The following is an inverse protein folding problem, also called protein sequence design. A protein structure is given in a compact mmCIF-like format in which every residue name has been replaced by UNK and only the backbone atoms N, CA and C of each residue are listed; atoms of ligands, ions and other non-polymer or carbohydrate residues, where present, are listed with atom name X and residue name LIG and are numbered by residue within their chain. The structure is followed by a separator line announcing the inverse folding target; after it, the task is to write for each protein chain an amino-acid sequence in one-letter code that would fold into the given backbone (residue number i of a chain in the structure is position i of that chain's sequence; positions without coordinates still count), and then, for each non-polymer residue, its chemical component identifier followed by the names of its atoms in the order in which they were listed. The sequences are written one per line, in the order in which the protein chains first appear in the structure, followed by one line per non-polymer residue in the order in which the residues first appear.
data_IF_128627677800
#
_entry.id   IF_128627677800
#
_cell.length_a   1.000
_cell.length_b   1.000
_cell.length_c   1.000
_cell.angle_alpha   90.00
_cell.angle_beta   90.00
_cell.angle_gamma   90.00
#
_symmetry.space_group_name_H-M   'P 1'
#
loop_
_entity.id
_entity.type
_entity.pdbx_description
1 polymer ?
#
# COMPACT_ATOMS: atom_id res chain seq x y z
N UNK A 1 30.35 14.62 -15.42
CA UNK A 1 31.07 13.74 -14.30
C UNK A 1 32.83 14.57 -14.28
N UNK A 2 33.77 14.73 -14.06
CA UNK A 2 34.97 15.43 -13.70
C UNK A 2 36.15 14.73 -13.22
N UNK A 3 37.07 14.41 -13.65
CA UNK A 3 38.05 13.89 -13.32
C UNK A 3 38.90 14.78 -12.23
N UNK A 4 38.81 14.57 -10.78
CA UNK A 4 39.16 15.52 -9.70
C UNK A 4 40.48 14.86 -8.97
N UNK A 5 41.42 15.63 -8.48
CA UNK A 5 42.77 14.71 -7.92
C UNK A 5 42.16 15.29 -6.80
N UNK A 6 42.60 14.83 -5.64
CA UNK A 6 42.33 14.84 -4.19
C UNK A 6 44.05 15.65 -4.32
N UNK A 7 44.18 16.40 -2.56
CA UNK A 7 45.57 16.52 -2.37
C UNK A 7 46.52 15.86 -1.68
N UNK A 8 46.14 14.51 -1.93
CA UNK A 8 47.18 13.09 -1.69
C UNK A 8 47.51 12.77 -2.92
N UNK A 9 47.05 13.35 -4.34
CA UNK A 9 47.28 12.57 -5.85
C UNK A 9 46.51 11.57 -6.38
N UNK A 10 45.41 10.99 -5.62
CA UNK A 10 44.58 10.52 -6.05
C UNK A 10 43.76 10.99 -7.02
N UNK A 11 42.97 10.36 -7.85
CA UNK A 11 42.09 10.93 -9.16
C UNK A 11 40.83 10.21 -8.70
N UNK A 12 39.65 10.93 -8.61
CA UNK A 12 38.46 10.29 -8.93
C UNK A 12 37.25 11.16 -9.82
N UNK A 13 36.79 9.90 -10.53
CA UNK A 13 35.60 10.41 -11.75
C UNK A 13 34.16 11.09 -10.88
N UNK A 14 34.31 12.33 -10.69
CA UNK A 14 32.87 12.96 -10.12
C UNK A 14 31.93 13.38 -10.53
N UNK A 15 30.31 13.48 -10.18
CA UNK A 15 30.11 13.92 -10.58
C UNK A 15 29.51 15.51 -9.88
N UNK A 16 29.52 16.50 -11.04
CA UNK A 16 29.69 18.11 -10.81
C UNK A 16 28.35 18.50 -11.12
N UNK A 17 27.87 19.32 -10.12
CA UNK A 17 26.52 19.83 -10.18
C UNK A 17 26.69 21.52 -9.99
N UNK A 18 25.75 22.63 -10.84
CA UNK A 18 25.87 23.73 -10.72
C UNK A 18 24.72 23.88 -9.16
N UNK A 19 25.63 25.34 -8.56
CA UNK A 19 24.87 25.52 -7.70
C UNK A 19 25.02 26.88 -6.76
N UNK A 20 24.36 27.80 -6.31
CA UNK A 20 23.99 29.18 -6.21
C UNK A 20 25.14 29.17 -5.22
N UNK A 21 26.20 30.39 -5.13
CA UNK A 21 26.41 30.69 -3.85
C UNK A 21 26.24 32.22 -3.26
N UNK A 22 25.96 32.00 -2.73
CA UNK A 22 25.32 33.28 -2.03
C UNK A 22 26.00 33.61 -0.62
N UNK A 23 26.77 34.83 -0.08
CA UNK A 23 27.19 35.52 0.54
C UNK A 23 27.77 37.03 0.53
N UNK A 24 27.10 37.40 2.23
CA UNK A 24 27.02 39.38 2.39
C UNK A 24 26.03 39.82 1.36
N UNK A 25 24.91 39.08 1.16
CA UNK A 25 23.90 39.77 -0.19
C UNK A 25 24.56 39.87 -1.80
N UNK A 26 25.92 38.87 -1.82
CA UNK A 26 26.40 39.04 -3.44
C UNK A 26 25.85 37.12 -3.92
N UNK A 27 25.49 36.90 -5.15
CA UNK A 27 25.16 35.73 -5.51
C UNK A 27 25.73 35.38 -7.04
N UNK A 28 26.45 34.53 -7.24
CA UNK A 28 26.97 33.56 -7.98
C UNK A 28 26.79 31.87 -8.38
N UNK A 29 26.82 31.44 -9.44
CA UNK A 29 26.62 30.10 -9.91
C UNK A 29 28.02 29.92 -9.21
N UNK A 30 28.27 28.18 -8.95
CA UNK A 30 29.51 27.63 -8.73
C UNK A 30 29.42 26.22 -8.82
N UNK A 31 30.44 25.71 -9.35
CA UNK A 31 30.52 24.17 -9.73
C UNK A 31 30.98 23.03 -8.56
N UNK A 32 29.96 22.68 -7.96
CA UNK A 32 30.51 21.11 -6.82
C UNK A 32 30.40 19.95 -7.52
N UNK A 33 31.62 19.36 -6.41
CA UNK A 33 31.71 18.17 -6.82
C UNK A 33 31.56 17.35 -5.78
N UNK A 34 30.63 16.66 -6.20
CA UNK A 34 29.96 15.78 -5.63
C UNK A 34 31.22 14.10 -4.87
N UNK A 35 30.90 14.15 -3.54
CA UNK A 35 32.06 12.52 -3.09
C UNK A 35 31.63 12.46 -1.51
N UNK A 36 31.72 11.54 -1.00
CA UNK A 36 31.34 11.03 0.37
C UNK A 36 32.36 11.30 1.45
N UNK A 37 31.72 12.60 1.89
CA UNK A 37 32.77 13.63 3.10
C UNK A 37 32.85 12.68 4.09
N UNK A 38 32.00 11.92 4.47
CA UNK A 38 31.42 11.69 5.92
C UNK A 38 32.49 11.45 7.08
N UNK A 39 33.08 11.34 6.97
CA UNK A 39 34.83 11.15 7.91
C UNK A 39 35.76 12.73 8.11
N UNK A 40 35.13 13.26 7.04
CA UNK A 40 36.11 14.87 7.04
C UNK A 40 35.55 15.81 8.03
N UNK A 41 35.88 16.56 8.81
CA UNK A 41 35.83 17.45 9.63
C UNK A 41 35.25 18.45 9.10
N UNK A 42 35.89 18.93 7.91
CA UNK A 42 34.85 19.87 6.58
C UNK A 42 33.92 18.81 6.17
N UNK A 43 32.74 18.38 6.25
CA UNK A 43 32.30 17.54 4.96
C UNK A 43 31.54 18.46 3.67
N UNK A 44 32.10 20.09 3.47
CA UNK A 44 32.10 20.58 2.14
C UNK A 44 33.55 21.11 1.99
N UNK A 45 33.72 20.91 0.68
CA UNK A 45 35.11 21.85 0.37
C UNK A 45 34.31 22.71 -1.24
N UNK A 46 34.66 24.05 -0.86
CA UNK A 46 34.76 25.01 -1.96
C UNK A 46 36.42 25.41 -2.73
N UNK A 47 36.44 24.98 -3.70
CA UNK A 47 37.73 25.29 -4.12
C UNK A 47 37.78 26.59 -4.36
N UNK A 48 39.27 27.11 -5.27
CA UNK A 48 38.83 28.10 -6.07
C UNK A 48 38.27 28.90 -6.76
N UNK A 49 38.15 27.92 -7.71
CA UNK A 49 36.95 27.94 -9.10
C UNK A 49 35.57 28.76 -8.17
N UNK A 50 35.56 28.07 -7.11
CA UNK A 50 33.77 28.84 -6.71
C UNK A 50 34.35 30.40 -5.92
N UNK A 51 35.61 30.83 -5.82
CA UNK A 51 35.47 32.39 -5.64
C UNK A 51 36.08 32.79 -7.04
N UNK A 52 35.51 34.25 -6.42
CA UNK A 52 35.88 35.27 -7.56
C UNK A 52 37.24 35.95 -7.48
N UNK A 53 37.21 37.01 -8.35
CA UNK A 53 39.11 37.91 -8.31
C UNK A 53 39.08 38.63 -6.83
N UNK A 54 37.68 39.02 -6.59
CA UNK A 54 37.64 39.97 -5.57
C UNK A 54 37.40 39.59 -4.20
N UNK A 55 37.27 38.00 -4.06
CA UNK A 55 37.17 37.43 -3.08
C UNK A 55 38.54 37.24 -1.98
N UNK A 56 38.32 37.75 -0.55
CA UNK A 56 39.63 37.53 0.35
C UNK A 56 39.47 36.69 1.13
N UNK A 57 40.39 35.77 1.59
CA UNK A 57 40.40 34.31 2.73
C UNK A 57 41.03 34.81 3.66
N UNK A 58 40.69 34.94 5.10
CA UNK A 58 41.33 35.10 6.50
C UNK A 58 41.43 33.61 6.96
N UNK A 59 42.61 32.51 6.85
CA UNK A 59 42.80 31.39 7.01
C UNK A 59 42.60 31.09 8.40
N UNK A 60 42.50 32.22 9.32
CA UNK A 60 41.79 32.31 10.74
C UNK A 60 40.86 32.55 11.16
N UNK A 61 40.05 32.82 10.44
CA UNK A 61 38.80 32.98 10.95
C UNK A 61 38.19 31.70 10.81
N UNK A 62 36.94 31.17 11.68
CA UNK A 62 36.04 30.14 11.49
C UNK A 62 34.58 30.40 12.40
N UNK A 63 34.08 29.47 12.20
CA UNK A 63 32.48 30.19 11.98
C UNK A 63 31.71 31.45 12.35
N UNK A 64 32.18 32.18 11.22
CA UNK A 64 31.61 33.48 11.31
C UNK A 64 30.32 33.62 10.60
N UNK A 65 29.35 32.47 10.06
CA UNK A 65 28.23 32.90 10.02
C UNK A 65 27.42 32.28 10.94
N UNK A 66 26.13 32.87 11.26
CA UNK A 66 25.15 32.28 12.39
C UNK A 66 24.93 30.60 12.58
N UNK A 67 24.47 30.15 13.59
CA UNK A 67 24.43 28.60 13.96
C UNK A 67 23.09 27.94 12.82
N UNK A 68 23.44 27.78 11.37
CA UNK A 68 21.98 27.61 10.61
C UNK A 68 20.97 26.23 11.51
N UNK A 69 20.02 26.31 11.24
CA UNK A 69 19.20 25.54 11.93
C UNK A 69 18.78 24.82 11.33
N UNK A 70 18.55 23.28 11.55
CA UNK A 70 18.35 21.88 10.36
C UNK A 70 16.79 22.08 10.13
N UNK A 71 16.07 23.48 10.91
CA UNK A 71 14.08 23.27 10.64
C UNK A 71 13.74 23.78 9.10
N UNK A 72 15.03 24.39 8.84
CA UNK A 72 14.60 24.84 7.14
C UNK A 72 14.12 23.65 5.55
N UNK A 73 14.80 22.31 6.43
CA UNK A 73 15.04 21.59 5.41
C UNK A 73 13.66 20.29 6.85
N UNK A 74 13.20 20.32 7.55
CA UNK A 74 11.64 20.24 7.83
C UNK A 74 10.62 20.73 7.73
N UNK A 75 11.07 22.06 7.47
CA UNK A 75 9.53 23.04 7.33
C UNK A 75 8.55 22.12 6.41
N UNK A 76 7.35 21.74 6.34
CA UNK A 76 5.98 22.07 5.07
C UNK A 76 6.25 22.19 3.86
N UNK A 77 7.12 23.32 3.64
CA UNK A 77 7.76 23.79 3.00
C UNK A 77 8.41 23.00 1.68
N UNK A 78 9.82 22.43 2.23
CA UNK A 78 10.81 21.88 1.81
C UNK A 78 10.28 20.52 0.78
N UNK A 79 9.03 19.94 1.96
CA UNK A 79 8.51 18.77 1.17
C UNK A 79 7.35 18.65 0.31
N UNK A 80 7.38 19.84 0.02
CA UNK A 80 5.97 20.53 -1.26
C UNK A 80 7.27 20.76 -2.63
N UNK A 81 8.31 21.21 -2.03
CA UNK A 81 9.24 21.73 -3.25
C UNK A 81 10.38 20.80 -3.75
N UNK A 82 10.59 19.32 -3.24
CA UNK A 82 10.73 18.07 -4.14
C UNK A 82 10.28 18.35 -6.31
N UNK A 83 11.77 18.71 -6.86
CA UNK A 83 11.89 18.70 -8.25
C UNK A 83 11.10 17.59 -8.31
N UNK A 84 9.80 17.66 -9.22
CA UNK A 84 8.76 16.97 -10.13
C UNK A 84 9.99 15.94 -10.86
N UNK A 85 9.77 15.34 -10.97
CA UNK A 85 10.98 14.56 -11.72
C UNK A 85 10.15 13.27 -12.35
N UNK A 86 10.34 12.53 -13.21
CA UNK A 86 9.66 11.66 -13.57
C UNK A 86 10.04 10.23 -13.28
N UNK A 87 9.17 9.58 -12.50
CA UNK A 87 9.33 8.25 -11.84
C UNK A 87 9.07 6.93 -12.54
N UNK A 88 10.31 5.82 -12.17
CA UNK A 88 9.98 4.66 -12.74
C UNK A 88 9.41 3.51 -11.70
N UNK A 89 8.21 3.65 -12.53
CA UNK A 89 6.85 2.78 -11.13
C UNK A 89 6.62 1.27 -11.81
N UNK A 90 6.74 0.15 -11.05
CA UNK A 90 6.62 -0.90 -11.21
C UNK A 90 5.11 -1.16 -11.33
N UNK A 91 4.37 -2.22 -12.04
CA UNK A 91 2.62 -2.51 -11.76
C UNK A 91 2.70 -3.94 -11.66
N UNK A 92 2.90 -4.63 -10.37
CA UNK A 92 2.58 -6.05 -10.67
C UNK A 92 1.60 -6.68 -10.62
N UNK A 93 1.60 -7.16 -11.87
CA UNK A 93 0.08 -8.14 -12.60
C UNK A 93 0.28 -8.93 -13.58
N UNK A 94 -0.83 -9.41 -13.48
CA UNK A 94 -0.62 -11.14 -14.75
C UNK A 94 -1.83 -10.53 -15.41
N UNK A 95 -2.55 -9.48 -15.03
CA UNK A 95 -4.25 -9.22 -15.70
C UNK A 95 -4.03 -7.92 -16.66
N UNK A 96 -4.08 -8.12 -17.66
CA UNK A 96 -4.67 -6.83 -18.71
C UNK A 96 -6.56 -6.31 -18.23
N UNK A 97 -6.56 -5.81 -17.23
CA UNK A 97 -7.69 -5.60 -16.73
C UNK A 97 -8.19 -4.16 -16.70
N UNK A 98 -9.11 -3.49 -16.75
CA UNK A 98 -9.56 -1.89 -16.47
C UNK A 98 -9.02 -1.08 -15.23
N UNK A 99 -8.43 -1.57 -14.01
CA UNK A 99 -7.75 -1.48 -13.11
C UNK A 99 -5.79 -0.76 -13.43
N UNK A 100 -5.43 -1.81 -13.87
CA UNK A 100 -3.60 -2.07 -14.42
C UNK A 100 -3.36 -0.64 -15.63
N UNK A 101 -4.83 -0.72 -16.47
CA UNK A 101 -4.67 -0.04 -17.54
C UNK A 101 -4.96 1.63 -17.31
N UNK A 102 -5.54 1.80 -16.35
CA UNK A 102 -5.49 2.75 -15.44
C UNK A 102 -4.54 3.44 -15.11
N UNK A 103 -4.08 2.60 -14.05
CA UNK A 103 -2.78 2.88 -13.12
C UNK A 103 -1.22 3.11 -14.20
N UNK A 104 -1.15 2.74 -15.32
CA UNK A 104 -0.52 3.14 -16.81
C UNK A 104 -0.61 4.55 -17.33
N UNK A 105 -1.71 4.38 -17.61
CA UNK A 105 -2.17 5.77 -18.49
C UNK A 105 -2.13 6.88 -17.64
N UNK A 106 -3.10 6.83 -16.15
CA UNK A 106 -2.67 7.69 -15.21
C UNK A 106 -0.99 8.30 -14.97
N UNK A 107 -0.34 7.32 -14.96
CA UNK A 107 1.42 7.91 -14.77
C UNK A 107 1.92 8.08 -15.98
N UNK A 108 1.96 7.53 -17.28
CA UNK A 108 2.41 8.04 -18.07
C UNK A 108 1.70 9.83 -18.85
N UNK A 109 0.04 9.79 -18.68
CA UNK A 109 -0.26 11.42 -18.49
C UNK A 109 0.20 12.57 -17.54
N UNK A 110 1.12 11.62 -16.25
CA UNK A 110 2.23 12.84 -15.11
C UNK A 110 3.33 12.75 -15.68
N UNK A 111 4.02 12.32 -17.30
CA UNK A 111 5.06 11.87 -17.02
C UNK A 111 6.22 10.61 -16.83
N UNK A 112 5.38 10.07 -16.01
CA UNK A 112 6.51 8.55 -15.06
C UNK A 112 6.28 8.12 -16.27
N UNK A 113 7.57 6.47 -16.06
CA UNK A 113 7.71 5.37 -16.74
C UNK A 113 6.77 4.28 -16.11
N UNK A 114 5.94 3.86 -16.63
CA UNK A 114 5.21 2.73 -15.99
C UNK A 114 5.45 1.44 -16.48
N UNK A 115 6.01 0.42 -15.87
CA UNK A 115 6.22 -1.05 -15.95
C UNK A 115 5.02 -1.72 -16.22
N UNK A 116 4.63 -2.56 -16.29
CA UNK A 116 3.39 -3.53 -16.24
C UNK A 116 4.66 -5.15 -16.52
N UNK A 117 5.15 -5.71 -14.70
CA UNK A 117 5.57 -7.17 -14.94
C UNK A 117 4.31 -8.13 -14.61
N UNK A 118 4.81 -9.22 -14.89
CA UNK A 118 4.10 -10.28 -14.72
C UNK A 118 4.74 -11.02 -13.69
N UNK A 119 4.36 -10.72 -12.05
CA UNK A 119 4.66 -11.62 -10.89
C UNK A 119 5.33 -12.68 -11.25
N UNK A 120 4.55 -13.62 -12.06
CA UNK A 120 4.87 -15.11 -12.00
C UNK A 120 6.35 -15.26 -12.54
N UNK A 121 6.70 -14.52 -13.87
CA UNK A 121 8.11 -14.21 -14.56
C UNK A 121 9.32 -13.77 -13.47
N UNK A 122 9.07 -13.32 -12.79
CA UNK A 122 10.16 -12.55 -11.63
C UNK A 122 10.49 -13.91 -11.19
N UNK A 123 11.80 -14.07 -11.01
CA UNK A 123 12.64 -14.96 -9.95
C UNK A 123 13.94 -13.78 -9.26
N UNK A 124 14.25 -13.85 -8.31
CA UNK A 124 15.14 -13.24 -7.46
C UNK A 124 16.31 -14.17 -7.54
N UNK A 125 17.61 -13.41 -7.40
CA UNK A 125 18.79 -13.81 -6.79
C UNK A 125 18.96 -12.92 -5.17
N UNK A 126 18.98 -13.98 -4.17
CA UNK A 126 19.18 -13.57 -2.66
C UNK A 126 20.70 -13.56 -2.42
N UNK A 127 21.44 -12.38 -1.80
CA UNK A 127 22.10 -12.11 -1.61
C UNK A 127 22.82 -11.32 -0.43
N UNK A 128 23.68 -11.35 0.37
CA UNK A 128 23.59 -10.22 1.65
C UNK A 128 24.28 -8.95 0.99
N UNK A 129 24.71 -8.98 -0.54
CA UNK A 129 25.29 -7.39 -0.67
C UNK A 129 24.48 -6.78 -1.60
N UNK A 130 23.64 -7.43 -2.74
CA UNK A 130 23.44 -7.01 -4.12
C UNK A 130 21.69 -8.25 -4.35
N UNK A 131 20.85 -8.20 -3.32
CA UNK A 131 19.56 -8.15 -3.83
C UNK A 131 19.12 -7.85 -5.21
N UNK A 132 18.85 -8.71 -5.54
CA UNK A 132 17.86 -8.80 -7.17
C UNK A 132 16.75 -8.99 -7.57
N UNK A 133 15.96 -8.58 -8.38
CA UNK A 133 14.94 -9.19 -9.00
C UNK A 133 15.25 -9.34 -10.77
N UNK A 134 14.80 -10.34 -11.54
CA UNK A 134 15.19 -10.76 -12.92
C UNK A 134 13.53 -11.29 -13.28
N UNK A 135 13.67 -10.61 -14.81
CA UNK A 135 12.27 -11.24 -15.48
C UNK A 135 13.01 -11.44 -16.79
N UNK A 136 12.56 -12.44 -17.30
CA UNK A 136 13.09 -12.73 -18.89
C UNK A 136 14.53 -12.94 -18.94
N UNK A 137 15.01 -13.67 -18.25
CA UNK A 137 16.48 -13.45 -18.44
C UNK A 137 17.18 -12.03 -17.96
N UNK A 138 16.80 -11.42 -17.77
CA UNK A 138 17.73 -10.10 -17.15
C UNK A 138 17.18 -9.83 -15.96
N UNK A 139 17.97 -8.71 -15.28
CA UNK A 139 17.61 -7.72 -13.97
C UNK A 139 17.05 -6.57 -14.75
N UNK A 140 15.74 -6.67 -13.39
CA UNK A 140 14.98 -5.33 -13.41
C UNK A 140 15.44 -4.76 -12.99
N UNK A 141 15.59 -3.05 -13.65
CA UNK A 141 15.98 -1.61 -13.12
C UNK A 141 15.57 -1.06 -11.81
N UNK A 142 16.15 -0.26 -11.00
CA UNK A 142 15.68 -0.12 -9.98
C UNK A 142 14.37 0.86 -10.32
N UNK A 143 13.72 0.33 -9.47
CA UNK A 143 11.90 1.31 -9.16
C UNK A 143 12.04 2.70 -8.65
N UNK A 144 11.13 3.33 -8.85
CA UNK A 144 11.18 4.39 -7.33
C UNK A 144 10.12 3.84 -6.61
N UNK A 145 8.67 3.06 -7.23
CA UNK A 145 7.87 2.66 -6.98
C UNK A 145 7.20 1.16 -7.21
N UNK A 146 6.87 0.69 -6.88
CA UNK A 146 5.76 -1.10 -7.08
C UNK A 146 4.65 -0.81 -6.63
N UNK A 147 3.29 -1.22 -7.99
CA UNK A 147 2.01 -1.23 -7.55
C UNK A 147 1.72 -2.71 -7.12
N UNK A 148 1.45 -3.29 -6.46
CA UNK A 148 1.85 -4.58 -6.47
C UNK A 148 -0.15 -5.19 -6.75
N UNK A 149 -0.44 -5.34 -7.85
CA UNK A 149 -1.57 -6.33 -8.17
C UNK A 149 -1.62 -7.53 -7.82
N UNK A 150 -1.57 -8.49 -6.93
CA UNK A 150 -1.11 -9.49 -6.62
C UNK A 150 -2.88 -10.36 -6.48
N UNK A 151 -2.68 -11.49 -7.36
CA UNK A 151 -4.03 -11.97 -7.43
C UNK A 151 -3.86 -13.42 -6.37
N UNK A 152 -5.14 -13.22 -5.59
CA UNK A 152 -5.32 -14.38 -4.31
C UNK A 152 -4.47 -15.63 -4.80
N UNK A 153 -4.61 -16.18 -5.88
CA UNK A 153 -3.85 -17.56 -6.26
C UNK A 153 -2.07 -17.39 -6.26
N UNK A 154 -1.72 -16.71 -5.95
CA UNK A 154 -0.32 -16.72 -6.26
C UNK A 154 0.03 -15.56 -5.01
N UNK A 155 -1.06 -15.05 -4.06
CA UNK A 155 -0.16 -14.73 -2.72
C UNK A 155 1.20 -14.92 -2.36
N UNK A 156 2.08 -16.16 -2.45
CA UNK A 156 2.80 -16.34 -1.26
C UNK A 156 4.20 -15.91 -2.51
N UNK A 157 4.23 -16.33 -3.34
CA UNK A 157 4.66 -16.01 -4.74
C UNK A 157 4.92 -14.55 -4.94
N UNK A 158 3.85 -13.66 -4.57
CA UNK A 158 3.73 -12.53 -5.10
C UNK A 158 4.30 -11.81 -3.88
N UNK A 159 4.08 -12.08 -2.61
CA UNK A 159 4.77 -11.14 -1.76
C UNK A 159 6.26 -11.79 -1.21
N UNK A 160 6.77 -12.55 -1.84
CA UNK A 160 8.15 -13.31 -1.91
C UNK A 160 8.38 -11.95 -2.69
N UNK A 161 8.12 -11.97 -4.19
CA UNK A 161 8.54 -10.93 -4.92
C UNK A 161 8.53 -9.47 -4.15
N UNK A 162 6.99 -9.04 -3.71
CA UNK A 162 7.15 -7.83 -3.27
C UNK A 162 8.34 -7.58 -2.24
N UNK A 163 8.86 -8.35 -1.11
CA UNK A 163 10.05 -8.53 -0.41
C UNK A 163 11.36 -8.00 -0.48
N UNK A 164 11.63 -9.16 -1.34
CA UNK A 164 12.40 -8.70 -2.24
C UNK A 164 12.58 -7.25 -2.72
N UNK A 165 12.11 -6.35 -3.30
CA UNK A 165 11.40 -5.19 -4.09
C UNK A 165 11.60 -4.17 -2.62
N UNK A 166 11.01 -4.39 -1.81
CA UNK A 166 11.51 -3.76 0.07
C UNK A 166 13.42 -4.02 0.75
N UNK A 167 13.66 -5.32 -0.11
CA UNK A 167 15.14 -5.13 0.46
C UNK A 167 15.69 -4.31 -0.37
N UNK A 168 15.61 -4.44 -1.23
CA UNK A 168 16.15 -3.18 -2.36
C UNK A 168 15.81 -2.15 -2.12
N UNK A 169 15.22 -1.65 -1.05
CA UNK A 169 14.58 0.01 -0.66
C UNK A 169 13.84 0.54 -1.48
N UNK A 170 12.89 -0.24 -2.38
CA UNK A 170 12.09 0.59 -3.32
C UNK A 170 10.79 0.49 -2.34
N UNK A 171 9.39 1.93 -3.10
CA UNK A 171 8.63 1.71 -2.08
C UNK A 171 7.66 0.98 -2.80
N UNK A 172 6.92 0.30 -1.83
CA UNK A 172 5.56 -0.77 -2.41
C UNK A 172 4.60 -0.27 -2.05
N UNK A 173 3.48 -0.05 -3.08
CA UNK A 173 2.11 0.50 -2.37
C UNK A 173 1.31 -1.01 -2.69
N UNK A 174 0.93 -1.91 -2.01
CA UNK A 174 1.09 -2.24 -0.76
C UNK A 174 2.29 -2.65 -0.31
N UNK A 175 3.05 -2.75 0.91
CA UNK A 175 3.93 -3.94 1.39
C UNK A 175 3.96 -5.09 1.57
N UNK A 176 4.21 -6.32 1.56
CA UNK A 176 4.13 -7.70 1.64
C UNK A 176 3.46 -7.75 3.11
N UNK A 177 3.71 -7.41 4.16
CA UNK A 177 3.00 -7.97 5.33
C UNK A 177 2.05 -7.66 5.18
N UNK A 178 1.37 -6.24 4.51
CA UNK A 178 -0.15 -6.18 5.01
C UNK A 178 -0.70 -6.52 3.91
N UNK A 179 -0.27 -7.11 3.10
CA UNK A 179 -0.88 -8.17 1.52
C UNK A 179 -1.60 -9.01 2.25
N UNK A 180 -0.33 -10.00 2.69
CA UNK A 180 -0.32 -11.61 3.52
C UNK A 180 -1.65 -11.32 4.39
N UNK A 181 -1.57 -10.05 5.46
CA UNK A 181 -2.44 -10.02 6.43
C UNK A 181 -4.19 -10.02 6.26
N UNK A 182 -4.02 -9.37 4.89
CA UNK A 182 -5.47 -9.04 4.47
C UNK A 182 -6.02 -9.88 3.60
N UNK A 183 -4.70 -11.65 2.76
CA UNK A 183 -5.32 -12.25 2.46
C UNK A 183 -5.68 -13.65 3.63
N UNK A 184 -5.33 -13.63 4.68
CA UNK A 184 -5.72 -14.66 5.66
C UNK A 184 -6.83 -13.83 6.44
N UNK A 185 -7.66 -14.38 5.89
CA UNK A 185 -9.34 -14.61 6.91
C UNK A 185 -8.81 -14.29 8.26
N UNK A 186 -8.38 -15.62 8.95
CA UNK A 186 -8.07 -15.52 10.36
C UNK A 186 -7.27 -14.72 11.25
N UNK A 187 -6.14 -14.60 10.37
CA UNK A 187 -5.40 -13.41 11.13
C UNK A 187 -5.52 -11.80 10.43
N UNK A 188 -6.40 -11.59 9.66
CA UNK A 188 -7.43 -10.57 9.25
C UNK A 188 -8.29 -10.54 10.73
N UNK A 189 -8.98 -11.22 10.84
CA UNK A 189 -10.06 -10.49 12.69
C UNK A 189 -8.98 -10.68 13.62
N UNK A 190 -7.85 -11.46 13.91
CA UNK A 190 -7.39 -11.44 14.88
C UNK A 190 -6.66 -9.69 15.39
N UNK A 191 -6.16 -9.17 13.80
CA UNK A 191 -5.13 -8.02 13.47
C UNK A 191 -6.96 -6.83 14.28
N UNK A 192 -8.20 -7.20 13.39
CA UNK A 192 -8.77 -6.22 14.07
C UNK A 192 -9.28 -6.41 15.43
N UNK A 193 -9.32 -7.63 15.88
CA UNK A 193 -10.09 -7.55 17.57
C UNK A 193 -8.37 -6.74 17.92
N UNK A 194 -7.33 -7.29 18.27
CA UNK A 194 -6.24 -6.49 18.86
C UNK A 194 -6.23 -4.86 18.91
N UNK A 195 -6.73 -4.75 17.36
CA UNK A 195 -6.99 -3.70 17.00
C UNK A 195 -7.83 -2.40 17.76
N UNK A 196 -8.77 -3.28 18.31
CA UNK A 196 -10.37 -3.04 18.94
C UNK A 196 -11.29 -2.42 17.87
N UNK A 197 -11.09 -2.77 17.03
CA UNK A 197 -12.02 -2.49 15.34
C UNK A 197 -13.33 -3.03 15.40
N UNK A 198 -14.61 -3.25 15.16
CA UNK A 198 -15.78 -3.31 15.47
C UNK A 198 -15.88 -4.15 14.16
N UNK A 199 -15.93 -6.19 14.00
CA UNK A 199 -16.56 -6.73 12.91
C UNK A 199 -18.02 -7.44 13.58
N UNK A 200 -18.40 -8.42 12.67
CA UNK A 200 -19.36 -9.20 13.28
C UNK A 200 -18.51 -10.42 14.03
N UNK A 201 -19.33 -10.73 15.06
CA UNK A 201 -18.87 -11.71 16.03
C UNK A 201 -18.26 -13.01 15.56
N UNK A 202 -17.42 -13.78 15.59
CA UNK A 202 -16.39 -14.74 14.56
C UNK A 202 -15.90 -15.35 15.79
N UNK A 203 -16.53 -16.82 14.91
CA UNK A 203 -15.66 -18.00 15.46
C UNK A 203 -14.71 -19.14 14.51
N UNK A 204 -13.74 -19.32 15.25
CA UNK A 204 -12.90 -20.06 14.11
C UNK A 204 -12.89 -21.39 14.43
N UNK A 205 -13.05 -22.75 13.51
CA UNK A 205 -12.72 -23.81 13.61
C UNK A 205 -11.88 -24.79 12.50
N UNK A 206 -11.37 -26.09 12.92
CA UNK A 206 -11.13 -26.91 11.97
C UNK A 206 -11.46 -27.85 12.16
N UNK A 207 -11.40 -28.65 13.28
CA UNK A 207 -12.44 -29.97 13.28
C UNK A 207 -12.70 -30.12 14.86
N UNK A 208 -13.74 -29.24 15.67
CA UNK A 208 -14.00 -29.29 17.20
C UNK A 208 -15.19 -30.48 16.72
N UNK A 209 -14.95 -31.06 17.65
CA UNK A 209 -16.21 -32.26 18.08
C UNK A 209 -17.30 -31.59 19.19
N UNK A 210 -17.12 -30.50 19.27
CA UNK A 210 -18.43 -29.50 20.01
C UNK A 210 -18.99 -28.22 19.11
N UNK A 211 -19.64 -28.42 18.04
CA UNK A 211 -20.32 -27.68 17.37
C UNK A 211 -21.60 -27.32 17.76
N UNK A 212 -21.92 -27.11 19.05
CA UNK A 212 -22.89 -26.95 19.52
C UNK A 212 -22.65 -25.50 20.57
N UNK A 213 -21.31 -25.97 20.98
CA UNK A 213 -20.57 -24.24 21.76
C UNK A 213 -19.79 -23.29 20.56
N UNK A 214 -19.15 -24.68 19.56
CA UNK A 214 -18.97 -22.98 18.68
C UNK A 214 -19.96 -22.14 18.01
N UNK A 215 -21.01 -22.35 17.85
CA UNK A 215 -22.49 -21.95 17.89
C UNK A 215 -22.58 -20.89 18.98
N UNK A 216 -22.76 -21.22 19.92
CA UNK A 216 -22.98 -20.25 21.12
C UNK A 216 -22.17 -19.55 21.24
N UNK A 217 -20.69 -19.62 20.61
CA UNK A 217 -19.67 -18.51 20.95
C UNK A 217 -20.12 -17.34 19.94
N UNK A 218 -20.68 -17.60 19.01
CA UNK A 218 -21.01 -16.89 18.12
C UNK A 218 -22.14 -16.00 18.39
N UNK A 219 -23.14 -16.48 18.87
CA UNK A 219 -24.83 -16.07 18.83
C UNK A 219 -25.63 -17.17 18.54
N UNK A 220 -26.87 -16.37 18.26
CA UNK A 220 -28.03 -17.72 17.81
C UNK A 220 -28.06 -17.44 16.33
N UNK A 221 -28.42 -18.15 15.59
CA UNK A 221 -28.93 -18.35 14.43
C UNK A 221 -29.88 -17.28 13.93
N UNK A 222 -29.78 -16.36 12.26
CA UNK A 222 -29.17 -16.79 11.46
C UNK A 222 -27.59 -17.00 11.88
N UNK A 223 -26.86 -17.69 11.05
CA UNK A 223 -25.61 -17.62 11.17
C UNK A 223 -24.59 -17.69 9.55
N UNK A 224 -23.46 -16.80 9.68
CA UNK A 224 -22.67 -17.32 8.20
C UNK A 224 -21.55 -18.20 8.56
N UNK A 225 -21.37 -19.08 7.50
CA UNK A 225 -20.58 -20.39 7.76
C UNK A 225 -19.64 -20.31 6.53
N UNK A 226 -18.40 -19.82 6.56
CA UNK A 226 -17.48 -19.54 5.50
C UNK A 226 -16.39 -20.55 5.80
N UNK A 227 -15.81 -21.08 4.10
CA UNK A 227 -14.63 -21.85 4.11
C UNK A 227 -13.95 -20.74 4.08
N UNK A 228 -12.11 -20.94 4.50
CA UNK A 228 -11.28 -20.04 4.36
C UNK A 228 -10.51 -20.14 2.93
N UNK A 229 -10.10 -21.73 2.15
CA UNK A 229 -10.20 -21.91 1.55
C UNK A 229 -10.74 -21.14 -0.31
N UNK A 230 -11.87 -20.69 0.02
CA UNK A 230 -12.28 -20.32 -1.29
C UNK A 230 -12.21 -18.73 -1.48
N UNK A 231 -12.46 -18.67 -2.85
CA UNK A 231 -12.25 -17.22 -3.38
C UNK A 231 -13.63 -16.72 -4.22
N UNK A 232 -14.02 -15.50 -4.53
CA UNK A 232 -15.12 -15.07 -4.59
C UNK A 232 -16.38 -15.65 -3.94
N UNK A 233 -16.24 -15.54 -3.06
CA UNK A 233 -17.91 -16.16 -2.03
C UNK A 233 -18.38 -17.44 -2.37
N UNK A 234 -17.78 -17.99 -3.51
CA UNK A 234 -17.74 -19.64 -3.30
C UNK A 234 -17.65 -20.36 -1.64
N UNK A 235 -18.45 -21.01 -1.06
CA UNK A 235 -18.02 -21.33 0.42
C UNK A 235 -18.86 -20.71 1.32
N UNK A 236 -19.78 -19.76 1.16
CA UNK A 236 -20.35 -18.44 2.20
C UNK A 236 -21.55 -18.89 2.29
N UNK A 237 -22.44 -19.65 2.97
CA UNK A 237 -23.13 -20.18 3.35
C UNK A 237 -24.59 -19.42 4.72
N UNK A 238 -25.13 -19.36 3.95
CA UNK A 238 -26.30 -19.07 4.99
C UNK A 238 -26.80 -19.47 6.11
N UNK A 239 -27.13 -20.03 6.94
CA UNK A 239 -27.42 -21.09 8.11
C UNK A 239 -28.65 -20.00 8.69
N UNK A 240 -30.05 -20.01 8.37
CA UNK A 240 -31.13 -19.70 9.08
C UNK A 240 -31.68 -20.04 10.60
N UNK A 241 -31.06 -21.79 10.95
CA UNK A 241 -31.21 -22.30 11.34
C UNK A 241 -30.03 -22.53 12.40
N UNK A 242 -30.48 -23.32 13.88
CA UNK A 242 -29.35 -24.01 14.10
C UNK A 242 -28.93 -25.13 13.66
N UNK A 243 -29.68 -25.77 13.15
CA UNK A 243 -29.57 -27.42 12.28
C UNK A 243 -28.83 -27.00 11.29
N UNK A 244 -29.49 -25.76 10.31
CA UNK A 244 -28.68 -26.07 9.02
C UNK A 244 -27.18 -25.52 9.38
N UNK A 245 -26.39 -24.75 10.44
CA UNK A 245 -25.45 -24.05 10.86
C UNK A 245 -24.69 -25.52 10.79
N UNK A 246 -25.32 -26.73 11.66
CA UNK A 246 -24.60 -27.51 12.56
C UNK A 246 -24.32 -28.58 11.26
N UNK A 247 -25.42 -29.02 10.04
CA UNK A 247 -25.29 -29.44 8.75
C UNK A 247 -24.26 -28.90 7.88
N UNK A 248 -24.04 -27.79 7.53
CA UNK A 248 -23.30 -27.24 7.02
C UNK A 248 -21.21 -27.45 8.11
N UNK A 249 -21.62 -26.91 9.25
CA UNK A 249 -20.00 -27.70 10.03
C UNK A 249 -20.20 -28.95 9.35
N UNK A 250 -20.81 -29.34 9.64
CA UNK A 250 -20.25 -31.46 9.60
C UNK A 250 -19.88 -31.91 8.58
N UNK A 251 -20.63 -31.14 7.42
CA UNK A 251 -20.10 -31.37 5.69
C UNK A 251 -19.26 -30.77 6.04
N UNK A 252 -18.27 -29.67 6.18
CA UNK A 252 -16.88 -28.61 5.75
C UNK A 252 -15.69 -29.69 6.85
N UNK A 253 -16.53 -29.81 7.57
CA UNK A 253 -15.74 -31.02 8.64
C UNK A 253 -15.02 -32.31 7.94
N UNK A 254 -16.09 -33.06 7.43
CA UNK A 254 -16.20 -33.91 6.16
C UNK A 254 -14.71 -33.72 5.36
N UNK A 255 -14.83 -32.19 5.14
CA UNK A 255 -13.73 -31.90 3.74
C UNK A 255 -12.43 -31.40 4.57
N UNK A 256 -12.35 -32.12 5.63
CA UNK A 256 -10.82 -31.48 6.32
C UNK A 256 -10.68 -30.08 6.08
N UNK A 257 -11.93 -29.44 6.19
CA UNK A 257 -11.40 -27.61 5.32
C UNK A 257 -11.51 -26.89 7.08
N UNK A 258 -10.34 -25.60 7.09
CA UNK A 258 -11.08 -24.82 7.98
C UNK A 258 -12.27 -23.97 7.75
N UNK A 259 -12.48 -23.70 8.79
CA UNK A 259 -13.77 -22.28 8.39
C UNK A 259 -14.11 -21.53 9.64
N UNK A 260 -14.80 -21.15 9.26
CA UNK A 260 -15.56 -19.51 10.28
C UNK A 260 -16.76 -19.45 10.09
N UNK A 261 -17.55 -19.60 11.30
CA UNK A 261 -18.58 -19.16 11.89
C UNK A 261 -18.94 -17.64 12.13
N UNK A 262 -19.70 -16.96 11.85
CA UNK A 262 -20.06 -15.52 11.70
C UNK A 262 -21.64 -14.95 12.47
N UNK A 263 -21.86 -14.23 12.73
CA UNK A 263 -22.71 -13.88 13.24
C UNK A 263 -23.63 -13.04 11.71
N UNK A 264 -24.99 -13.13 11.51
CA UNK A 264 -25.11 -12.45 10.28
C UNK A 264 -25.88 -10.84 10.83
N UNK A 265 -25.43 -9.93 10.51
CA UNK A 265 -25.47 -8.37 10.94
C UNK A 265 -27.12 -8.35 9.50
N UNK A 266 -27.99 -8.64 9.94
CA UNK A 266 -29.19 -9.02 9.25
C UNK A 266 -29.88 -7.37 8.65
N UNK A 267 -29.46 -6.49 9.31
CA UNK A 267 -29.90 -4.74 9.21
C UNK A 267 -28.72 -4.70 7.93
N UNK A 268 -27.70 -5.05 7.70
CA UNK A 268 -26.99 -4.81 6.02
C UNK A 268 -26.97 -5.84 5.21
N UNK A 269 -28.07 -7.09 5.45
CA UNK A 269 -28.03 -7.70 4.50
C UNK A 269 -28.66 -7.30 3.21
N UNK A 270 -27.48 -8.00 2.11
CA UNK A 270 -27.53 -7.54 0.52
C UNK A 270 -27.02 -6.53 0.43
N UNK A 271 -26.26 -5.72 1.49
CA UNK A 271 -25.91 -4.17 1.16
C UNK A 271 -24.39 -4.20 1.83
N UNK A 272 -23.28 -3.16 1.68
CA UNK A 272 -22.01 -3.30 2.02
C UNK A 272 -21.44 -1.66 1.46
N UNK A 273 -21.05 -1.09 2.62
CA UNK A 273 -19.91 0.20 1.88
C UNK A 273 -19.08 0.15 1.44
N UNK A 274 -18.36 -0.06 0.60
CA UNK A 274 -16.95 -0.44 0.33
C UNK A 274 -15.82 1.58 0.36
N UNK A 275 -15.24 1.56 1.09
CA UNK A 275 -14.28 2.53 1.78
C UNK A 275 -13.19 2.26 1.00
N UNK A 276 -12.89 3.13 -0.44
CA UNK A 276 -11.24 3.22 -0.14
C UNK A 276 -10.34 4.12 0.20
N UNK A 277 -9.33 3.48 0.86
CA UNK A 277 -8.52 4.26 1.60
C UNK A 277 -7.26 4.50 0.63
N UNK A 278 -6.54 5.52 0.67
CA UNK A 278 -5.29 6.00 0.05
C UNK A 278 -5.04 7.16 1.06
N UNK A 279 -3.46 6.50 1.30
CA UNK A 279 -2.55 7.54 2.05
C UNK A 279 -3.25 7.98 3.32
N UNK A 280 -3.79 7.46 4.20
CA UNK A 280 -4.61 7.45 5.25
C UNK A 280 -5.77 8.69 4.86
N UNK A 281 -6.71 8.83 3.50
CA UNK A 281 -7.74 8.98 3.59
C UNK A 281 -8.67 8.57 3.02
N UNK A 282 -9.65 8.54 3.11
CA UNK A 282 -11.00 8.23 2.52
C UNK A 282 -10.94 8.77 1.48
N UNK A 283 -10.91 8.53 -0.03
CA UNK A 283 -10.84 9.02 -1.14
C UNK A 283 -12.27 8.52 -1.94
N UNK A 284 -12.74 7.90 -1.69
CA UNK A 284 -14.21 7.53 -1.96
C UNK A 284 -14.91 6.02 -1.09
N UNK A 285 -16.15 6.45 -1.73
CA UNK A 285 -16.96 5.36 -0.68
C UNK A 285 -18.65 5.13 -2.06
N UNK A 286 -18.92 3.83 -1.64
CA UNK A 286 -19.64 3.20 -2.82
C UNK A 286 -20.25 2.20 -1.79
N UNK A 287 -21.87 2.43 -1.68
CA UNK A 287 -22.45 1.55 -1.53
C UNK A 287 -22.94 0.56 -2.40
N UNK A 288 -22.87 -1.35 -2.56
CA UNK A 288 -22.81 -2.20 -3.11
C UNK A 288 -23.93 -2.84 -2.35
N UNK A 289 -25.27 -3.41 -3.24
CA UNK A 289 -26.66 -4.08 -3.49
C UNK A 289 -25.87 -5.23 -3.74
N UNK A 290 -26.59 -5.92 -3.35
CA UNK A 290 -26.69 -7.45 -3.93
C UNK A 290 -27.76 -7.77 -5.28
N UNK A 291 -27.88 -8.58 -5.92
CA UNK A 291 -29.41 -9.12 -6.98
C UNK A 291 -30.10 -9.24 -5.73
N UNK A 292 -31.77 -9.69 -6.18
CA UNK A 292 -32.68 -9.61 -5.30
C UNK A 292 -32.26 -10.96 -4.61
N UNK A 293 -33.16 -11.53 -3.90
CA UNK A 293 -33.03 -12.56 -2.96
C UNK A 293 -30.95 -12.91 -2.47
N UNK A 294 -30.36 -12.49 -3.04
CA UNK A 294 -28.83 -12.51 -2.49
C UNK A 294 -28.29 -11.59 -0.98
N UNK A 295 -28.37 -12.30 -0.09
CA UNK A 295 -27.28 -11.75 1.19
C UNK A 295 -26.03 -11.17 0.78
N UNK A 296 -25.02 -11.65 -0.11
CA UNK A 296 -23.90 -10.91 -0.55
C UNK A 296 -24.29 -10.21 -1.81
N UNK A 297 -23.34 -9.08 -1.37
CA UNK A 297 -23.85 -7.73 -2.36
C UNK A 297 -22.41 -7.49 -3.52
N UNK A 298 -21.95 -8.69 -4.02
CA UNK A 298 -20.87 -8.78 -4.99
C UNK A 298 -21.34 -8.10 -5.94
N UNK A 299 -20.47 -7.00 -6.49
CA UNK A 299 -20.73 -6.44 -8.19
C UNK A 299 -20.68 -7.12 -9.10
N UNK A 300 -19.77 -8.37 -9.06
CA UNK A 300 -19.46 -9.66 -10.53
C UNK A 300 -20.76 -10.57 -9.62
N UNK A 301 -21.83 -10.55 -9.47
CA UNK A 301 -23.20 -11.22 -9.08
C UNK A 301 -23.77 -10.46 -9.33
N UNK A 302 -24.06 -9.77 -10.08
CA UNK A 302 -25.22 -8.67 -10.76
C UNK A 302 -25.65 -7.75 -9.87
N UNK A 303 -24.64 -7.49 -8.73
CA UNK A 303 -25.03 -6.12 -7.90
C UNK A 303 -24.80 -4.85 -8.64
N UNK A 304 -25.42 -4.24 -7.46
CA UNK A 304 -25.35 -2.50 -8.68
C UNK A 304 -24.45 -1.72 -7.31
N UNK A 305 -23.67 -0.59 -7.83
CA UNK A 305 -22.98 0.21 -7.24
C UNK A 305 -23.77 1.90 -7.52
N UNK A 306 -23.63 2.22 -6.36
CA UNK A 306 -23.68 3.61 -6.17
C UNK A 306 -22.75 4.44 -5.48
N UNK A 307 -22.98 5.71 -5.51
CA UNK A 307 -22.01 6.86 -4.38
C UNK A 307 -22.27 6.87 -2.87
N UNK A 308 -22.22 6.80 -2.02
CA UNK A 308 -22.61 7.30 -1.09
C UNK A 308 -21.51 7.66 0.18
N UNK A 309 -22.18 8.77 0.77
CA UNK A 309 -22.14 9.50 1.87
C UNK A 309 -21.86 8.96 3.06
N UNK A 310 -20.35 8.82 3.43
CA UNK A 310 -20.19 8.04 4.55
C UNK A 310 -20.30 9.14 5.91
N UNK A 311 -20.62 8.61 7.19
CA UNK A 311 -19.91 8.95 8.60
C UNK A 311 -19.19 8.92 9.35
N UNK A 312 -18.92 9.76 9.91
CA UNK A 312 -17.48 10.16 10.44
C UNK A 312 -16.90 8.82 11.03
N UNK A 313 -17.80 7.85 11.82
CA UNK A 313 -17.62 7.12 12.67
C UNK A 313 -17.34 4.98 11.40
N UNK A 314 -17.98 6.15 10.47
CA UNK A 314 -17.51 4.85 8.96
C UNK A 314 -16.23 5.10 8.58
N UNK A 315 -16.18 6.17 8.47
CA UNK A 315 -14.55 6.54 7.98
C UNK A 315 -13.44 6.19 8.58
N UNK A 316 -13.64 6.93 10.22
CA UNK A 316 -12.84 6.50 11.17
C UNK A 316 -12.46 5.02 11.57
N UNK A 317 -13.10 4.12 10.95
CA UNK A 317 -13.22 3.02 11.47
C UNK A 317 -12.45 2.41 9.76
N UNK A 318 -12.99 2.81 8.74
CA UNK A 318 -12.22 2.30 7.61
C UNK A 318 -10.65 3.03 7.75
N UNK A 319 -10.66 3.88 8.13
CA UNK A 319 -8.58 4.66 8.81
C UNK A 319 -8.17 3.82 9.41
N UNK A 320 -8.94 3.42 10.30
CA UNK A 320 -7.87 2.23 11.39
C UNK A 320 -7.78 0.87 10.84
N UNK A 321 -8.87 0.72 10.23
CA UNK A 321 -8.54 -1.06 9.47
C UNK A 321 -7.24 -0.56 8.64
N UNK A 322 -8.16 -0.30 7.25
CA UNK A 322 -6.36 -0.11 6.77
C UNK A 322 -4.92 0.28 7.22
N UNK A 323 -4.88 1.31 8.65
CA UNK A 323 -3.93 1.36 9.14
C UNK A 323 -3.21 0.58 10.35
N UNK A 324 -4.63 -0.42 10.60
CA UNK A 324 -4.16 -1.76 11.39
C UNK A 324 -3.17 -3.23 10.41
N UNK A 325 -3.59 -2.92 9.37
CA UNK A 325 -3.03 -3.70 8.08
C UNK A 325 -1.64 -3.33 7.59
N UNK A 326 -1.40 -1.79 8.11
CA UNK A 326 -0.21 -1.32 7.31
C UNK A 326 -0.18 -1.07 5.77
N UNK A 327 -1.57 -1.07 5.31
CA UNK A 327 -2.31 -1.10 3.78
C UNK A 327 -1.94 0.79 3.42
N UNK A 328 -1.19 1.36 2.39
CA UNK A 328 -1.17 2.67 1.99
C UNK A 328 -2.35 2.46 0.73
N UNK A 329 -2.93 1.85 0.35
CA UNK A 329 -4.12 1.26 -0.83
C UNK A 329 -5.22 0.18 0.04
N UNK A 330 -6.08 0.63 0.27
CA UNK A 330 -7.28 -0.39 0.89
C UNK A 330 -8.37 -0.24 0.32
N UNK A 331 -9.35 -1.57 0.10
CA UNK A 331 -10.50 -1.01 -0.07
C UNK A 331 -11.13 -1.92 1.26
N UNK A 332 -11.71 -1.13 2.12
CA UNK A 332 -12.36 -1.61 3.25
C UNK A 332 -14.11 -1.86 3.51
N UNK A 333 -14.16 -2.88 3.62
CA UNK A 333 -15.77 -2.92 3.33
C UNK A 333 -16.54 -3.17 4.63
N UNK A 334 -17.45 -2.63 4.82
CA UNK A 334 -18.00 -2.22 6.14
C UNK A 334 -19.41 -2.49 5.62
N UNK A 335 -20.23 -3.32 6.76
CA UNK A 335 -21.76 -3.39 7.47
C UNK A 335 -22.19 -2.26 8.19
N UNK A 336 -23.71 -1.39 7.81
CA UNK A 336 -24.02 -0.98 8.98
C UNK A 336 -24.54 -1.84 9.82
N UNK A 337 -24.39 -1.63 11.28
CA UNK A 337 -25.25 -2.00 12.65
C UNK A 337 -25.83 -1.30 13.27
N UNK A 338 -26.86 -1.52 14.02
CA UNK A 338 -27.58 -0.70 15.27
C UNK A 338 -25.94 -0.29 16.20
N UNK A 339 -25.12 -1.30 16.02
CA UNK A 339 -24.07 -1.24 17.33
C UNK A 339 -22.85 -0.40 16.62
N UNK A 340 -22.95 0.25 15.34
CA UNK A 340 -21.76 1.33 14.79
C UNK A 340 -21.57 0.07 13.23
N UNK A 341 -20.56 0.69 12.74
CA UNK A 341 -20.52 -0.02 11.67
C UNK A 341 -19.22 -1.34 11.58
N UNK A 342 -19.39 -2.44 10.93
CA UNK A 342 -18.93 -3.79 11.04
C UNK A 342 -17.41 -3.81 9.86
N UNK A 343 -16.28 -4.19 9.79
CA UNK A 343 -15.37 -4.62 8.89
C UNK A 343 -15.82 -5.58 8.38
N UNK A 344 -16.12 -6.04 7.60
CA UNK A 344 -16.34 -7.25 6.63
C UNK A 344 -15.22 -7.66 6.33
N UNK A 345 -14.80 -7.16 5.38
CA UNK A 345 -13.24 -7.53 4.51
C UNK A 345 -12.45 -6.19 4.54
N UNK A 346 -11.19 -6.41 5.08
CA UNK A 346 -9.92 -5.76 3.85
C UNK A 346 -9.09 -5.94 2.60
N UNK A 347 -9.23 -5.60 1.61
CA UNK A 347 -8.26 -5.77 0.56
C UNK A 347 -7.67 -5.20 0.26
N UNK A 348 -6.26 -5.47 0.33
CA UNK A 348 -5.14 -4.96 -0.64
C UNK A 348 -4.68 -4.78 -1.76
N UNK A 349 -5.74 -4.79 -2.47
CA UNK A 349 -5.59 -4.96 -4.23
C UNK A 349 -7.09 -4.40 -5.02
N UNK A 350 -7.55 -3.57 -4.00
CA UNK A 350 -8.98 -3.31 -4.64
C UNK A 350 -9.24 -2.88 -6.17
N UNK A 351 -10.09 -3.28 -7.06
CA UNK A 351 -10.38 -2.82 -7.97
C UNK A 351 -10.95 -1.43 -8.12
N UNK A 352 -10.33 -0.48 -9.47
CA UNK A 352 -10.77 1.09 -9.73
C UNK A 352 -12.52 0.82 -10.36
N UNK A 353 -12.73 0.22 -10.99
CA UNK A 353 -13.26 0.07 -12.31
C UNK A 353 -14.85 0.46 -11.48
N UNK A 354 -15.55 -0.08 -10.54
CA UNK A 354 -16.73 0.08 -9.90
C UNK A 354 -16.82 1.24 -9.13
N UNK A 355 -15.75 1.87 -8.16
CA UNK A 355 -15.72 2.60 -7.41
C UNK A 355 -15.62 4.09 -8.53
N UNK A 356 -15.00 4.29 -9.65
CA UNK A 356 -14.47 5.15 -10.33
C UNK A 356 -16.21 5.61 -11.55
N UNK A 357 -16.33 4.57 -12.10
CA UNK A 357 -17.69 4.33 -12.54
C UNK A 357 -18.98 5.00 -11.49
N UNK A 358 -18.73 4.62 -10.35
CA UNK A 358 -20.12 4.97 -8.99
C UNK A 358 -19.93 6.73 -8.63
N UNK A 359 -18.74 7.22 -8.58
CA UNK A 359 -18.18 8.66 -7.88
C UNK A 359 -17.89 8.82 -8.88
N UNK A 360 -17.67 9.08 -9.53
CA UNK A 360 -16.83 9.98 -11.09
C UNK A 360 -15.42 10.60 -11.07
N UNK A 361 -15.17 9.61 -9.29
CA UNK A 361 -13.11 10.42 -9.11
C UNK A 361 -12.16 10.09 -9.62
N UNK A 362 -11.67 10.30 -9.87
CA UNK A 362 -10.29 10.03 -9.97
C UNK A 362 -8.90 9.10 -9.21
N UNK A 363 -9.57 7.71 -9.42
CA UNK A 363 -9.31 7.12 -7.61
C UNK A 363 -7.35 7.01 -8.23
N UNK A 364 -6.58 6.86 -8.82
CA UNK A 364 -5.85 5.63 -9.58
C UNK A 364 -4.97 7.40 -9.41
N UNK A 365 -5.40 8.63 -9.93
CA UNK A 365 -5.07 10.17 -9.47
C UNK A 365 -4.31 10.18 -7.94
N UNK A 366 -5.59 10.02 -7.14
CA UNK A 366 -4.91 9.76 -5.54
C UNK A 366 -4.37 9.22 -5.27
N UNK A 367 -3.70 7.70 -5.78
CA UNK A 367 -2.92 7.00 -5.68
C UNK A 367 -1.29 7.45 -6.02
N UNK A 368 -1.41 8.23 -7.32
CA UNK A 368 0.01 8.78 -7.71
C UNK A 368 0.05 9.83 -7.08
N UNK A 369 -0.68 10.73 -6.64
CA UNK A 369 -0.75 12.03 -5.19
C UNK A 369 0.10 11.65 -4.25
N UNK A 370 -0.11 10.76 -3.91
CA UNK A 370 0.65 9.95 -2.47
C UNK A 370 2.02 9.34 -2.87
N UNK A 371 2.29 8.76 -3.91
CA UNK A 371 3.70 8.14 -4.47
C UNK A 371 4.31 9.69 -4.94
N UNK A 372 4.10 10.42 -5.11
CA UNK A 372 4.79 11.41 -5.55
C UNK A 372 5.14 12.25 -4.29
N UNK A 373 4.05 12.27 -3.36
CA UNK A 373 4.46 13.08 -1.67
C UNK A 373 5.47 12.57 -1.22
N UNK A 374 6.02 11.29 -1.79
CA UNK A 374 7.08 10.39 -0.68
C UNK A 374 8.05 10.77 -1.53
#
# INVERSE_FOLDING_TARGET
RREVSSSNGEKELRYVISSTLRVAGDEWPIEITLTNRATMTSRMLLGRTALKDHISIAATDRFLQPELSYDVYHSAQMRSTAPKRALRIAVLSREDNYSTRRLVEEGEARGHSVEVINTTRCYIAINSLAPEVHYDGKRLPRFDAVIPRIGASITPYGTAIIRQFETIGTYCVNGATGITASRDKLYAHQIMARAKIGMPNTAFAASPMDTGNLIGLVGTAPLIVKLLESTQGKGVVLAETKKAAESVIDAFRGLKANFLVQDFVKEAAGVDIRCLVIGGKVVAAMKRTGAEGDFRSNLHRGGSATSVRITRIERQTALRAAKAFDLNMAGVDLLRSETGPKVLEVNSSPGFEGIEKSTGKNIVGALYDQIESR
#
